data_IF_891726472374
#
_entry.id   IF_891726472374
#
_cell.length_a   1.000
_cell.length_b   1.000
_cell.length_c   1.000
_cell.angle_alpha   90.00
_cell.angle_beta   90.00
_cell.angle_gamma   90.00
#
_symmetry.space_group_name_H-M   'P 1'
#
loop_
_entity.id
_entity.type
_entity.pdbx_description
1 polymer ?
#
# COMPACT_ATOMS: atom_id res chain seq x y z
N UNK A 1 4.04 8.69 -12.25
CA UNK A 1 2.88 7.19 -12.20
C UNK A 1 2.36 7.36 -10.58
N UNK A 2 1.21 7.04 -10.90
CA UNK A 2 0.42 6.82 -9.23
C UNK A 2 0.53 5.19 -9.02
N UNK A 3 1.51 4.42 -8.35
CA UNK A 3 1.74 3.40 -7.96
C UNK A 3 0.83 2.67 -7.19
N UNK A 4 0.04 1.13 -7.66
CA UNK A 4 -0.99 1.25 -6.76
C UNK A 4 -0.18 -0.44 -6.39
N UNK A 5 0.40 -0.52 -5.07
CA UNK A 5 1.00 -2.11 -4.85
C UNK A 5 -0.11 -3.27 -4.55
N UNK A 6 -0.90 -3.01 -4.26
CA UNK A 6 -2.20 -4.43 -4.20
C UNK A 6 -2.10 -4.60 -5.82
N UNK A 7 -2.61 -3.86 -6.63
CA UNK A 7 -2.95 -3.87 -7.86
C UNK A 7 -1.66 -4.76 -8.56
N UNK A 8 -0.05 -4.17 -8.53
CA UNK A 8 0.67 -4.98 -8.69
C UNK A 8 0.84 -6.39 -8.52
N UNK A 9 0.24 -6.78 -7.29
CA UNK A 9 0.67 -8.21 -6.82
C UNK A 9 -0.38 -9.22 -7.66
N UNK A 10 -2.03 -8.64 -7.20
CA UNK A 10 -2.84 -9.19 -8.37
C UNK A 10 -2.55 -9.36 -9.75
N UNK A 11 -1.74 -8.54 -10.79
CA UNK A 11 -1.37 -8.75 -12.00
C UNK A 11 0.09 -9.59 -11.73
N UNK A 12 0.39 -10.54 -10.97
CA UNK A 12 1.99 -10.60 -10.46
C UNK A 12 3.08 -9.89 -10.50
N UNK A 13 3.54 -8.43 -10.88
CA UNK A 13 4.24 -7.88 -10.32
C UNK A 13 4.51 -7.60 -9.20
N UNK A 14 6.16 -6.88 -8.86
CA UNK A 14 6.73 -6.77 -7.57
C UNK A 14 6.72 -5.51 -7.39
N UNK A 15 5.90 -4.41 -6.66
CA UNK A 15 5.90 -3.31 -5.72
C UNK A 15 7.57 -2.60 -5.40
N UNK A 16 8.35 -3.62 -5.25
CA UNK A 16 9.46 -3.20 -4.62
C UNK A 16 10.54 -2.93 -5.75
N UNK A 17 10.22 -4.38 -6.97
CA UNK A 17 10.93 -4.42 -8.49
C UNK A 17 10.24 -2.90 -9.17
N UNK A 18 9.45 -2.15 -8.98
CA UNK A 18 9.06 -0.97 -9.61
C UNK A 18 9.81 0.33 -8.98
N UNK A 19 9.54 0.33 -7.41
CA UNK A 19 9.89 1.26 -7.17
C UNK A 19 11.04 1.51 -6.79
N UNK A 20 12.33 0.45 -6.80
CA UNK A 20 13.35 0.55 -7.16
C UNK A 20 13.80 1.06 -8.45
N UNK A 21 12.95 -0.05 -9.88
CA UNK A 21 13.40 0.65 -11.14
C UNK A 21 13.57 1.78 -11.29
N UNK A 22 12.39 2.70 -10.99
CA UNK A 22 11.69 4.00 -11.00
C UNK A 22 11.51 4.83 -9.87
N UNK A 23 12.54 4.99 -9.69
CA UNK A 23 12.96 5.75 -8.61
C UNK A 23 12.40 7.24 -8.88
N UNK A 24 11.75 8.51 -8.06
CA UNK A 24 11.26 9.71 -8.18
C UNK A 24 9.71 9.84 -9.58
N UNK A 25 9.63 8.62 -9.69
CA UNK A 25 8.42 8.03 -10.92
C UNK A 25 7.04 8.18 -10.40
N UNK A 26 7.13 7.84 -8.62
CA UNK A 26 5.86 7.68 -8.05
C UNK A 26 6.08 9.13 -7.25
N UNK A 27 5.41 9.84 -7.63
CA UNK A 27 4.93 11.10 -7.19
C UNK A 27 3.77 10.62 -6.03
N UNK A 28 2.96 9.85 -6.41
CA UNK A 28 1.34 9.20 -5.26
C UNK A 28 1.88 7.92 -5.22
N UNK A 29 1.32 7.53 -4.17
CA UNK A 29 1.11 5.86 -4.21
C UNK A 29 -0.91 5.57 -3.82
N UNK A 30 -0.66 4.66 -4.01
CA UNK A 30 -2.10 3.99 -3.67
C UNK A 30 -1.61 2.70 -2.55
N UNK A 31 -2.54 2.69 -1.50
CA UNK A 31 -2.04 1.85 0.02
C UNK A 31 -3.13 1.19 -0.09
N UNK A 32 -3.23 -0.13 -1.13
CA UNK A 32 -3.87 -1.19 -1.18
C UNK A 32 -3.21 -2.17 -0.51
N UNK A 33 -4.13 -2.86 0.46
CA UNK A 33 -3.04 -4.13 1.49
C UNK A 33 -3.81 -5.24 -0.12
N UNK A 34 -3.09 -6.11 0.47
CA UNK A 34 -2.88 -7.77 -0.01
C UNK A 34 -2.73 -8.74 0.56
N UNK A 35 -3.34 -9.70 0.56
CA UNK A 35 -3.03 -11.12 1.12
C UNK A 35 -3.88 -12.34 0.73
N UNK A 36 -2.57 -13.71 0.69
CA UNK A 36 -2.76 -14.28 0.00
C UNK A 36 -4.06 -15.49 0.46
N UNK A 37 -4.17 -15.22 2.09
CA UNK A 37 -4.85 -15.74 3.17
C UNK A 37 -6.04 -15.49 3.83
N UNK A 38 -5.93 -13.83 3.52
CA UNK A 38 -7.06 -12.77 4.00
C UNK A 38 -7.77 -11.99 2.93
N UNK A 39 -8.57 -12.05 2.55
CA UNK A 39 -9.29 -11.23 1.47
C UNK A 39 -9.55 -9.74 1.74
N UNK A 40 -9.91 -9.96 3.66
CA UNK A 40 -10.38 -8.95 4.36
C UNK A 40 -9.15 -7.70 4.68
N UNK A 41 -7.92 -8.19 4.22
CA UNK A 41 -6.64 -7.85 5.01
C UNK A 41 -6.72 -6.10 5.32
N UNK A 42 -6.52 -5.64 6.13
CA UNK A 42 -6.74 -4.06 6.04
C UNK A 42 -4.71 -3.53 6.29
N UNK A 43 -4.65 -2.31 5.81
CA UNK A 43 -3.30 -1.80 5.70
C UNK A 43 -2.25 -2.48 7.32
N UNK A 44 -1.35 -3.30 6.72
CA UNK A 44 -0.19 -3.90 7.91
C UNK A 44 -1.05 -5.05 8.14
N UNK A 45 -1.72 -5.84 7.73
CA UNK A 45 -2.44 -6.91 8.22
C UNK A 45 -1.84 -8.16 7.14
N UNK A 46 -2.15 -7.86 6.06
CA UNK A 46 -1.58 -8.73 5.03
C UNK A 46 0.25 -8.65 4.72
N UNK A 47 0.22 -9.05 3.21
CA UNK A 47 1.80 -9.90 2.72
C UNK A 47 2.68 -8.50 2.10
N UNK A 48 2.04 -7.29 1.65
CA UNK A 48 2.56 -5.99 1.52
C UNK A 48 3.68 -6.06 2.80
N UNK A 49 5.13 -5.73 2.30
CA UNK A 49 6.29 -5.25 2.93
C UNK A 49 6.24 -3.96 3.13
N UNK A 50 5.39 -3.07 4.05
CA UNK A 50 5.05 -1.92 3.74
C UNK A 50 6.35 -0.93 4.26
N UNK A 51 7.11 -1.65 5.16
CA UNK A 51 8.65 -0.82 6.04
C UNK A 51 9.39 -0.96 4.50
N UNK A 52 9.54 -1.84 3.49
CA UNK A 52 10.42 -1.72 2.27
C UNK A 52 9.98 -0.68 1.43
N UNK A 53 8.34 -0.96 1.31
CA UNK A 53 7.99 -0.10 0.25
C UNK A 53 7.71 1.54 0.41
N UNK A 54 7.62 1.73 1.99
CA UNK A 54 7.59 3.09 2.47
C UNK A 54 8.97 3.84 2.30
N UNK A 55 9.94 2.62 2.88
CA UNK A 55 11.56 3.44 2.66
C UNK A 55 11.85 3.68 1.36
N UNK A 56 11.71 2.85 -0.10
CA UNK A 56 11.81 3.23 -1.11
C UNK A 56 10.75 4.24 -1.90
N UNK A 57 9.82 4.42 -1.36
CA UNK A 57 9.05 5.75 -1.80
C UNK A 57 9.28 7.13 -0.93
N UNK A 58 10.24 6.66 0.27
CA UNK A 58 10.69 8.27 1.01
C UNK A 58 12.07 8.43 -0.29
N UNK A 59 12.92 7.20 -0.52
CA UNK A 59 13.76 7.81 -1.13
C UNK A 59 13.75 7.96 -2.42
N UNK A 60 12.11 7.93 -3.44
CA UNK A 60 12.08 8.38 -4.50
C UNK A 60 11.52 9.92 -4.28
N UNK A 61 11.06 10.33 -3.22
CA UNK A 61 10.60 11.55 -3.34
C UNK A 61 8.56 11.45 -3.37
N UNK A 62 8.20 10.24 -3.06
CA UNK A 62 6.47 10.30 -3.10
C UNK A 62 6.47 11.17 -1.68
N UNK A 63 4.90 11.69 -2.49
CA UNK A 63 4.63 13.49 -1.44
C UNK A 63 3.14 12.87 -0.67
N UNK A 64 2.37 11.64 -1.53
CA UNK A 64 1.30 11.57 -1.01
C UNK A 64 0.97 9.92 -1.08
N UNK A 65 0.36 9.45 -0.16
CA UNK A 65 -0.06 7.62 0.08
C UNK A 65 -1.37 8.38 0.10
N UNK A 66 -2.18 7.27 -0.56
CA UNK A 66 -3.21 7.20 -0.70
C UNK A 66 -4.32 5.85 -0.20
N UNK A 67 -4.78 5.51 1.15
CA UNK A 67 -5.34 4.51 0.84
C UNK A 67 -6.92 4.26 0.46
N UNK A 68 -6.23 3.10 -0.08
CA UNK A 68 -7.57 2.95 -0.86
C UNK A 68 -7.86 1.17 -0.37
N UNK A 69 -9.80 1.70 0.24
CA UNK A 69 -10.15 0.40 0.95
C UNK A 69 -11.17 -0.16 -0.10
N UNK A 70 -11.28 -1.24 -0.71
CA UNK A 70 -12.28 -2.02 -1.47
C UNK A 70 -13.06 -3.10 -1.35
N UNK A 71 -12.24 -3.49 0.14
CA UNK A 71 -12.84 -4.96 1.00
C UNK A 71 -14.32 -4.51 1.02
N UNK A 72 -14.98 -6.06 1.19
CA UNK A 72 -15.94 -6.61 1.90
C UNK A 72 -15.51 -6.63 2.85
N UNK A 73 -16.46 -6.95 4.22
CA UNK A 73 -16.66 -7.14 5.33
C UNK A 73 -16.73 -6.20 6.49
N UNK A 74 -16.39 -5.03 6.36
CA UNK A 74 -16.84 -4.05 7.50
C UNK A 74 -17.55 -2.80 6.61
N UNK A 75 -17.84 -1.97 7.45
CA UNK A 75 -18.62 -1.15 7.01
C UNK A 75 -17.27 0.32 6.77
N UNK A 76 -17.51 0.65 5.59
CA UNK A 76 -16.23 1.66 4.33
C UNK A 76 -15.67 2.42 5.18
N UNK A 77 -16.41 3.44 6.27
CA UNK A 77 -15.58 4.47 7.49
C UNK A 77 -14.65 3.72 8.38
N UNK A 78 -15.68 2.71 8.67
CA UNK A 78 -14.73 1.80 9.83
C UNK A 78 -13.34 0.72 9.15
N UNK A 79 -13.60 0.49 8.08
CA UNK A 79 -12.48 0.15 7.52
C UNK A 79 -11.16 0.94 6.92
N UNK A 80 -11.70 2.41 6.18
CA UNK A 80 -10.64 3.35 6.22
C UNK A 80 -10.17 4.06 7.42
N UNK A 81 -11.39 4.03 8.72
CA UNK A 81 -10.40 4.32 9.94
C UNK A 81 -9.65 3.52 10.45
N UNK A 82 -9.63 1.99 10.73
CA UNK A 82 -8.64 1.21 10.93
C UNK A 82 -7.34 1.10 10.29
N UNK A 83 -7.75 0.94 8.55
CA UNK A 83 -6.60 1.20 7.70
C UNK A 83 -5.44 2.70 7.71
N UNK A 84 -6.06 3.80 8.28
CA UNK A 84 -5.62 5.09 8.87
C UNK A 84 -4.69 4.93 9.92
N UNK A 85 -5.61 4.06 10.98
CA UNK A 85 -5.06 3.74 12.29
C UNK A 85 -3.29 3.16 11.88
N UNK A 86 -4.03 1.83 11.16
CA UNK A 86 -2.23 1.01 11.13
C UNK A 86 -0.95 1.51 10.15
N UNK A 87 -1.79 2.28 9.24
CA UNK A 87 -0.70 3.29 8.00
C UNK A 87 0.44 4.02 8.96
N UNK A 88 -0.52 4.72 10.13
CA UNK A 88 0.07 5.72 11.23
C UNK A 88 1.05 4.95 11.61
N UNK A 89 0.69 4.23 12.21
CA UNK A 89 1.78 3.03 12.64
C UNK A 89 2.79 2.68 12.10
N UNK A 90 2.68 2.33 11.08
CA UNK A 90 3.95 2.15 9.46
C UNK A 90 5.11 2.86 9.04
N UNK A 91 3.90 4.33 9.09
CA UNK A 91 4.76 5.32 8.15
C UNK A 91 6.03 6.42 9.45
N UNK A 92 6.04 5.71 10.44
CA UNK A 92 7.05 6.34 11.16
C UNK A 92 8.20 6.12 10.47
#
# INVERSE_FOLDING_TARGET
>A
MQFDAGNALDGAGDQLVYLKRYPGRATTIHLKEHSKTNPKALIGEGDIPWAEVLQLCRKGGTRWYLIEEEKEGLDPLTAVDLSLKNFKKLIR
#
